data_IF_725885553937
#
_entry.id   IF_725885553937
#
_cell.length_a   1.000
_cell.length_b   1.000
_cell.length_c   1.000
_cell.angle_alpha   90.00
_cell.angle_beta   90.00
_cell.angle_gamma   90.00
#
_symmetry.space_group_name_H-M   'P 1'
#
loop_
_entity.id
_entity.type
_entity.pdbx_description
1 polymer ?
#
# COMPACT_ATOMS: atom_id res chain seq x y z
N UNK A 1 -9.78 -14.71 13.60
CA UNK A 1 -9.44 -13.69 12.89
C UNK A 1 -8.91 -14.05 11.75
N UNK A 2 -9.70 -13.33 11.28
CA UNK A 2 -9.06 -13.96 9.40
C UNK A 2 -7.87 -13.10 9.05
N UNK A 3 -7.61 -14.31 8.24
CA UNK A 3 -5.73 -13.43 8.17
C UNK A 3 -6.07 -13.08 6.17
N UNK A 4 -5.71 -11.79 6.02
CA UNK A 4 -6.12 -11.24 4.61
C UNK A 4 -5.21 -11.89 3.26
N UNK A 5 -3.54 -12.57 4.14
CA UNK A 5 -2.79 -13.04 2.91
C UNK A 5 -2.66 -14.27 3.60
N UNK A 6 -1.68 -15.63 2.93
CA UNK A 6 -1.65 -16.68 3.15
C UNK A 6 -0.31 -16.99 3.78
N UNK A 7 0.11 -18.09 4.44
CA UNK A 7 1.64 -18.24 4.82
C UNK A 7 2.39 -17.94 3.37
N UNK A 8 2.65 -18.24 2.42
CA UNK A 8 3.75 -18.21 0.93
C UNK A 8 3.63 -16.54 1.29
N UNK A 9 2.60 -15.48 1.20
CA UNK A 9 3.12 -14.39 1.29
C UNK A 9 3.60 -13.39 2.30
N UNK A 10 3.07 -14.24 3.21
CA UNK A 10 3.25 -13.82 4.78
C UNK A 10 4.84 -14.17 5.02
N UNK A 11 5.23 -14.98 4.17
CA UNK A 11 7.08 -15.63 4.33
C UNK A 11 7.74 -14.61 3.46
N UNK A 12 7.32 -13.29 2.68
CA UNK A 12 7.86 -12.75 2.21
C UNK A 12 9.02 -11.69 3.32
N UNK A 13 9.41 -10.82 3.01
CA UNK A 13 10.24 -10.02 3.69
C UNK A 13 9.63 -8.53 4.02
N UNK A 14 9.21 -8.31 5.27
CA UNK A 14 8.67 -7.16 5.91
C UNK A 14 9.16 -5.71 5.09
N UNK A 15 8.15 -5.35 4.58
CA UNK A 15 8.65 -3.92 4.18
C UNK A 15 8.62 -2.76 5.58
N UNK A 16 9.74 -1.70 5.62
CA UNK A 16 9.91 -0.87 6.70
C UNK A 16 9.37 0.48 6.50
N UNK A 17 8.19 -0.03 7.04
CA UNK A 17 7.16 1.26 7.42
C UNK A 17 6.96 1.76 8.75
N UNK A 18 8.02 3.37 8.70
CA UNK A 18 7.85 3.43 9.81
C UNK A 18 6.76 4.31 10.46
N UNK A 19 5.21 3.35 10.29
CA UNK A 19 3.79 3.82 10.62
C UNK A 19 3.54 2.55 11.70
N UNK A 20 2.75 3.34 12.33
CA UNK A 20 1.93 1.83 13.60
C UNK A 20 0.93 1.79 12.78
N UNK A 21 0.41 0.07 12.67
CA UNK A 21 -0.91 0.14 13.02
C UNK A 21 -0.70 -1.06 11.21
N UNK A 22 0.45 -1.38 10.43
CA UNK A 22 0.71 -1.47 9.16
C UNK A 22 1.33 -2.72 8.83
N UNK A 23 0.92 -4.10 7.87
CA UNK A 23 1.96 -4.92 7.71
C UNK A 23 1.79 -5.18 6.28
N UNK A 24 3.25 -4.86 6.36
CA UNK A 24 3.26 -5.34 4.88
C UNK A 24 4.23 -6.22 4.39
N UNK A 25 4.41 -6.84 2.93
CA UNK A 25 5.03 -7.87 2.90
C UNK A 25 5.36 -7.89 1.37
N UNK A 26 7.08 -7.41 1.41
CA UNK A 26 7.52 -6.73 0.10
C UNK A 26 7.81 -8.18 -1.04
N UNK A 27 7.31 -8.33 -2.15
CA UNK A 27 7.66 -8.99 -3.23
C UNK A 27 9.19 -7.92 -4.20
N UNK A 28 10.10 -8.39 -4.37
CA UNK A 28 10.83 -7.51 -4.57
C UNK A 28 11.84 -7.62 -5.98
N UNK A 29 11.37 -6.93 -6.95
CA UNK A 29 11.97 -7.22 -8.47
C UNK A 29 12.83 -5.87 -8.66
N UNK A 30 13.67 -6.33 -9.77
CA UNK A 30 14.91 -5.76 -10.15
C UNK A 30 14.32 -3.88 -10.00
N UNK A 31 13.12 -3.85 -10.86
CA UNK A 31 13.07 -2.52 -11.81
C UNK A 31 11.24 -2.29 -11.43
N UNK A 32 10.64 -3.05 -9.92
CA UNK A 32 9.22 -2.73 -9.15
C UNK A 32 9.36 -3.23 -8.33
N UNK A 33 8.36 -3.19 -7.24
CA UNK A 33 8.16 -3.57 -6.03
C UNK A 33 6.55 -3.91 -6.50
N UNK A 34 6.36 -5.37 -5.21
CA UNK A 34 4.44 -5.19 -5.31
C UNK A 34 4.42 -5.66 -3.68
N UNK A 35 3.79 -4.86 -3.33
CA UNK A 35 3.58 -4.90 -1.67
C UNK A 35 2.37 -4.80 -1.51
N UNK A 36 2.05 -6.14 0.08
CA UNK A 36 0.94 -7.23 0.13
C UNK A 36 0.48 -6.12 1.64
N UNK A 37 -0.13 -5.41 1.89
CA UNK A 37 -0.77 -4.27 2.43
C UNK A 37 -1.49 -4.85 3.47
N UNK A 38 -2.04 -4.66 4.80
CA UNK A 38 -3.10 -4.43 5.68
C UNK A 38 -2.77 -3.63 6.95
N UNK A 39 -4.06 -2.80 7.21
CA UNK A 39 -3.62 -2.06 8.04
C UNK A 39 -4.96 -2.28 9.19
N UNK A 40 -4.33 -1.82 10.53
CA UNK A 40 -5.33 -2.18 11.65
C UNK A 40 -5.68 -1.19 12.31
N UNK A 41 -5.19 0.11 11.99
CA UNK A 41 -5.49 0.90 12.31
C UNK A 41 -6.06 2.40 11.14
N UNK A 42 -6.54 3.35 11.80
CA UNK A 42 -6.61 4.15 10.94
C UNK A 42 -5.37 5.17 10.26
N UNK A 43 -5.08 5.39 9.16
CA UNK A 43 -4.04 6.05 8.74
C UNK A 43 -3.90 7.23 7.76
N UNK A 44 -3.64 8.44 8.26
CA UNK A 44 -3.86 9.88 7.50
C UNK A 44 -2.45 9.80 6.60
N UNK A 45 -2.12 9.60 5.49
CA UNK A 45 -0.75 10.10 4.56
C UNK A 45 -0.78 11.17 4.18
N UNK A 46 0.30 12.07 4.32
CA UNK A 46 0.07 13.35 4.15
C UNK A 46 0.57 13.49 2.35
N UNK A 47 0.39 14.25 1.68
CA UNK A 47 0.27 14.69 0.37
C UNK A 47 1.87 14.38 -0.05
N UNK A 48 2.13 13.47 -0.99
CA UNK A 48 3.77 13.16 -1.45
C UNK A 48 3.24 12.17 -2.85
N UNK A 49 4.50 12.14 -3.53
CA UNK A 49 4.54 11.69 -4.99
C UNK A 49 5.53 10.97 -5.09
N UNK A 50 5.65 10.09 -6.42
CA UNK A 50 6.29 9.01 -6.17
C UNK A 50 6.50 8.58 -7.64
N UNK A 51 7.16 7.02 -8.33
CA UNK A 51 6.96 7.18 -9.55
C UNK A 51 5.16 6.45 -9.54
N UNK A 52 4.77 5.84 -10.72
CA UNK A 52 3.22 5.46 -11.09
C UNK A 52 3.30 4.23 -9.80
N UNK A 53 2.10 4.20 -9.24
CA UNK A 53 1.31 2.98 -8.56
C UNK A 53 -0.19 2.57 -9.11
N UNK A 54 -0.35 1.57 -9.09
CA UNK A 54 -1.42 0.50 -9.48
C UNK A 54 -1.80 -0.16 -7.95
N UNK A 55 -2.84 0.06 -7.63
CA UNK A 55 -3.45 -1.53 -6.71
C UNK A 55 -4.92 -2.06 -7.01
N UNK A 56 -5.05 -2.70 -6.29
CA UNK A 56 -6.37 -3.53 -6.15
C UNK A 56 -6.88 -3.57 -4.95
N UNK A 57 -7.88 -2.73 -4.09
CA UNK A 57 -8.08 -2.65 -2.98
C UNK A 57 -9.32 -4.63 -2.33
N UNK A 58 -8.56 -5.08 -1.18
CA UNK A 58 -9.01 -6.41 -1.07
C UNK A 58 -10.02 -6.69 0.34
N UNK A 59 -9.84 -5.66 0.92
CA UNK A 59 -11.07 -5.61 2.33
C UNK A 59 -10.61 -3.52 2.54
N UNK A 60 -11.74 -3.38 3.12
CA UNK A 60 -12.07 -2.09 3.49
C UNK A 60 -11.99 -1.19 2.42
N UNK A 61 -11.57 -0.07 2.78
CA UNK A 61 -11.41 1.42 1.95
C UNK A 61 -10.68 2.58 2.30
N UNK A 62 -10.33 3.28 1.53
CA UNK A 62 -9.65 4.33 1.37
C UNK A 62 -10.40 5.49 0.67
N UNK A 63 -10.18 6.72 1.47
CA UNK A 63 -10.53 8.11 0.65
C UNK A 63 -9.41 8.25 0.61
N UNK A 64 -9.10 8.28 -1.17
CA UNK A 64 -7.71 9.17 -2.03
C UNK A 64 -7.61 10.18 -2.79
N UNK A 65 -7.10 11.52 -2.62
CA UNK A 65 -7.15 12.62 -3.21
C UNK A 65 -5.86 12.56 -4.01
N UNK A 66 -6.32 12.62 -5.22
CA UNK A 66 -4.99 12.54 -6.44
C UNK A 66 -5.10 13.83 -7.32
N UNK A 67 -4.07 14.79 -7.37
CA UNK A 67 -4.42 15.83 -7.72
C UNK A 67 -5.61 16.99 -7.73
N UNK A 68 -5.65 16.79 -6.51
CA UNK A 68 -7.01 18.03 -5.35
C UNK A 68 -8.55 16.93 -5.85
N UNK A 69 -8.08 15.65 -6.34
CA UNK A 69 -9.64 15.08 -6.64
C UNK A 69 -10.06 13.91 -5.70
N UNK A 70 -10.47 13.79 -4.65
CA UNK A 70 -10.82 12.92 -3.43
C UNK A 70 -12.28 12.19 -4.49
N UNK A 71 -11.72 10.64 -4.45
CA UNK A 71 -12.26 9.59 -4.57
C UNK A 71 -12.24 8.16 -3.78
N UNK A 72 -13.20 7.65 -2.86
CA UNK A 72 -13.32 6.85 -2.10
C UNK A 72 -12.98 5.20 -2.95
N UNK A 73 -12.49 4.41 -2.43
CA UNK A 73 -12.48 2.68 -3.43
C UNK A 73 -12.51 1.82 -1.92
N UNK A 74 -13.23 0.78 -2.88
CA UNK A 74 -13.21 0.11 -1.63
C UNK A 74 -13.21 -1.28 -2.21
N UNK A 75 -13.57 -2.48 -1.69
CA UNK A 75 -13.32 -3.89 -2.13
C UNK A 75 -13.38 -4.36 -3.10
N UNK A 76 -12.24 -4.90 -3.65
CA UNK A 76 -12.60 -5.20 -5.36
C UNK A 76 -12.19 -4.08 -6.25
N UNK A 77 -12.58 -2.99 -5.75
CA UNK A 77 -11.68 -1.42 -6.70
C UNK A 77 -10.59 -1.62 -7.18
N UNK A 78 -10.19 -0.46 -8.35
CA UNK A 78 -8.88 -0.40 -8.52
C UNK A 78 -8.45 0.81 -8.52
N UNK A 79 -7.32 1.35 -8.40
CA UNK A 79 -6.81 3.13 -8.66
C UNK A 79 -5.76 3.08 -9.37
N UNK A 80 -4.79 3.78 -10.06
CA UNK A 80 -3.71 4.11 -10.29
C UNK A 80 -3.36 5.64 -10.40
N UNK A 81 -2.51 5.69 -9.99
CA UNK A 81 -1.66 6.80 -9.68
C UNK A 81 -0.57 6.98 -10.50
N UNK A 82 -0.47 8.39 -11.17
CA UNK A 82 0.61 8.39 -12.32
C UNK A 82 2.26 8.82 -11.73
N UNK A 83 3.06 8.70 -12.13
CA UNK A 83 4.12 9.38 -12.14
C UNK A 83 4.17 10.96 -11.71
N UNK A 84 4.72 11.08 -10.18
CA UNK A 84 4.80 12.60 -9.99
C UNK A 84 3.30 13.18 -9.65
N UNK A 85 2.33 12.54 -10.14
CA UNK A 85 1.38 13.46 -9.51
C UNK A 85 1.63 12.97 -7.87
N UNK A 86 0.74 14.48 -7.44
CA UNK A 86 0.50 14.76 -5.70
C UNK A 86 -0.63 13.99 -5.43
N UNK A 87 -0.40 13.29 -4.20
CA UNK A 87 -1.67 12.76 -3.73
C UNK A 87 -1.52 12.31 -2.45
N UNK A 88 -2.51 11.77 -2.16
CA UNK A 88 -2.78 11.91 -0.19
C UNK A 88 -3.90 11.04 -0.46
N UNK A 89 -3.89 10.02 1.50
CA UNK A 89 -5.13 9.43 1.56
C UNK A 89 -5.16 9.19 2.85
N UNK A 90 -6.48 8.99 3.66
CA UNK A 90 -7.18 8.27 4.36
C UNK A 90 -7.44 7.18 4.56
N UNK A 91 -6.66 6.49 4.98
CA UNK A 91 -7.07 4.78 5.20
C UNK A 91 -7.79 4.50 6.21
N UNK A 92 -8.48 3.60 6.07
CA UNK A 92 -9.45 3.13 7.09
C UNK A 92 -8.98 1.76 7.98
N UNK A 93 -9.08 1.37 9.14
CA UNK A 93 -8.52 0.29 9.76
C UNK A 93 -9.51 -0.68 9.03
N UNK A 94 -8.95 -2.02 9.04
CA UNK A 94 -9.30 -3.13 8.12
C UNK A 94 -9.20 -3.07 6.67
N UNK A 95 -8.20 -2.13 6.20
CA UNK A 95 -8.01 -2.11 4.74
C UNK A 95 -6.96 -3.03 4.75
N UNK A 96 -7.02 -3.90 2.92
CA UNK A 96 -6.17 -4.26 2.68
C UNK A 96 -5.89 -4.51 1.30
N UNK A 97 -4.29 -4.37 0.43
CA UNK A 97 -4.54 -4.26 -0.74
C UNK A 97 -3.21 -4.97 -1.62
N UNK A 98 -3.44 -5.03 -2.86
CA UNK A 98 -1.94 -5.51 -3.45
C UNK A 98 -2.03 -4.04 -4.50
N UNK A 99 -0.20 -3.74 -4.18
CA UNK A 99 0.48 -2.36 -4.51
C UNK A 99 0.97 -2.77 -5.47
N UNK A 100 1.16 -2.44 -6.82
CA UNK A 100 2.66 -2.54 -7.40
C UNK A 100 3.02 -0.25 -7.66
N UNK A 101 4.31 -0.83 -7.44
CA UNK A 101 5.10 0.57 -7.68
C UNK A 101 6.36 0.16 -8.52
N UNK A 102 5.88 1.06 -9.64
CA UNK A 102 7.27 1.47 -10.86
C UNK A 102 8.43 1.72 -10.47
N UNK A 103 8.76 1.31 -9.36
CA UNK A 103 10.46 1.63 -8.50
C UNK A 103 10.84 0.36 -7.89
N UNK A 104 11.93 0.21 -8.04
CA UNK A 104 12.50 -0.80 -7.10
C UNK A 104 13.34 -0.51 -5.45
N UNK A 105 12.69 1.00 -5.17
CA UNK A 105 13.00 1.35 -3.75
C UNK A 105 11.95 2.49 -3.18
N UNK A 106 11.24 1.86 -3.41
CA UNK A 106 9.41 2.60 -2.62
C UNK A 106 10.07 2.38 -1.56
N UNK A 107 10.37 1.34 -1.13
CA UNK A 107 10.60 0.74 0.88
C UNK A 107 11.72 -0.13 0.35
N UNK A 108 12.69 -0.06 1.64
CA UNK A 108 13.01 -1.15 2.60
C UNK A 108 12.58 -2.01 2.75
N UNK A 109 13.89 -3.24 2.89
CA UNK A 109 12.95 -4.39 3.94
C UNK A 109 13.64 -4.43 5.26
N UNK A 110 12.41 -4.47 6.14
CA UNK A 110 12.47 -4.07 7.42
C UNK A 110 13.81 -4.86 8.26
N UNK A 111 14.74 -4.58 8.34
CA UNK A 111 16.26 -4.96 9.59
C UNK A 111 15.45 -5.88 10.58
N UNK A 112 16.12 -7.17 10.49
CA UNK A 112 15.86 -8.22 11.42
C UNK A 112 17.25 -8.17 12.46
N UNK A 113 17.74 -7.21 12.71
CA UNK A 113 18.93 -7.18 14.16
C UNK A 113 18.21 -6.25 15.31
#
# INVERSE_FOLDING_TARGET
MSETFPEPIRNLPEADIPLKGIKAYLSQAENHQVIFMEFSEDIQLPEHSHESQWAVVLEGKLDLTIDGVEHTYSKGERYFIPKGIKHSAKIYAGYADITFFNQPDRYEKLSET
#
